data_IF_906458479674
#
_entry.id   IF_906458479674
#
_cell.length_a   1.000
_cell.length_b   1.000
_cell.length_c   1.000
_cell.angle_alpha   90.00
_cell.angle_beta   90.00
_cell.angle_gamma   90.00
#
_symmetry.space_group_name_H-M   'P 1'
#
loop_
_entity.id
_entity.type
_entity.pdbx_description
1 polymer ?
#
# COMPACT_ATOMS: atom_id res chain seq x y z
N UNK A 1 11.66 -13.52 -3.20
CA UNK A 1 12.31 -12.44 -2.36
C UNK A 1 13.27 -13.12 -1.44
N UNK A 2 14.49 -12.80 -0.94
CA UNK A 2 15.39 -12.92 0.41
C UNK A 2 14.63 -12.16 1.83
N UNK A 3 14.02 -13.15 2.43
CA UNK A 3 13.08 -12.56 3.64
C UNK A 3 14.73 -12.99 4.68
N UNK A 4 14.79 -12.00 5.45
CA UNK A 4 14.78 -11.90 7.11
C UNK A 4 13.87 -11.90 8.03
N UNK A 5 14.33 -13.57 8.78
CA UNK A 5 12.56 -14.03 9.40
C UNK A 5 12.56 -13.95 10.64
N UNK A 6 12.24 -13.23 11.56
CA UNK A 6 12.01 -13.72 12.70
C UNK A 6 11.15 -13.97 13.80
N UNK A 7 10.94 -14.98 14.47
CA UNK A 7 9.51 -14.80 15.17
C UNK A 7 9.93 -14.61 16.71
N UNK A 8 8.92 -14.04 17.25
CA UNK A 8 9.21 -13.66 18.91
C UNK A 8 7.49 -13.93 19.19
N UNK A 9 7.66 -15.05 20.15
CA UNK A 9 5.90 -15.33 20.63
C UNK A 9 5.49 -15.54 19.22
N UNK A 10 4.32 -14.94 19.49
CA UNK A 10 3.01 -14.74 17.83
C UNK A 10 3.65 -13.59 17.39
N UNK A 11 4.09 -13.17 17.20
CA UNK A 11 4.29 -11.95 16.12
C UNK A 11 5.78 -12.80 15.70
N UNK A 12 5.66 -12.43 14.46
CA UNK A 12 6.92 -13.09 12.93
C UNK A 12 7.24 -11.18 12.18
N UNK A 13 8.47 -10.78 11.86
CA UNK A 13 8.55 -9.96 11.56
C UNK A 13 9.29 -10.57 10.15
N UNK A 14 8.79 -10.08 8.91
CA UNK A 14 9.38 -10.31 7.81
C UNK A 14 10.04 -8.94 6.67
N UNK A 15 11.54 -9.12 6.97
CA UNK A 15 12.14 -7.53 6.35
C UNK A 15 13.13 -8.61 5.64
N UNK A 16 12.97 -7.66 3.83
CA UNK A 16 14.32 -7.81 2.96
C UNK A 16 15.60 -7.29 3.47
N UNK A 17 16.74 -8.43 3.18
CA UNK A 17 18.07 -8.27 3.73
C UNK A 17 18.83 -6.84 3.73
N UNK A 18 17.88 -6.24 2.36
CA UNK A 18 18.33 -4.73 1.77
C UNK A 18 17.91 -3.67 3.18
N UNK A 19 16.79 -3.82 3.38
CA UNK A 19 16.21 -3.23 4.46
C UNK A 19 16.45 -2.91 6.15
N UNK A 20 17.36 -2.63 6.35
CA UNK A 20 17.67 -2.04 8.00
C UNK A 20 16.96 -1.69 9.06
N UNK A 21 15.95 -0.66 8.50
CA UNK A 21 14.99 0.22 8.86
C UNK A 21 14.11 -0.26 9.68
N UNK A 22 13.10 -1.34 8.71
CA UNK A 22 11.38 -1.41 9.13
C UNK A 22 11.47 -2.64 8.89
N UNK A 23 10.29 -3.81 9.24
CA UNK A 23 9.90 -5.22 8.85
C UNK A 23 9.10 -4.89 7.24
N UNK A 24 8.74 -5.09 6.34
CA UNK A 24 7.95 -4.70 5.04
C UNK A 24 6.79 -5.89 5.57
N UNK A 25 6.74 -6.88 6.27
CA UNK A 25 5.66 -7.35 6.78
C UNK A 25 5.57 -8.04 8.22
N UNK A 26 4.49 -7.79 9.34
CA UNK A 26 4.40 -8.17 10.55
C UNK A 26 3.01 -9.20 10.60
N UNK A 27 3.71 -10.41 11.18
CA UNK A 27 2.78 -11.14 11.31
C UNK A 27 1.96 -11.43 13.20
N UNK A 28 0.71 -11.50 13.18
CA UNK A 28 0.20 -11.69 14.85
C UNK A 28 -0.48 -12.63 15.00
N UNK A 29 -0.27 -14.24 15.41
CA UNK A 29 -0.79 -15.17 15.30
C UNK A 29 -2.12 -15.50 16.55
N UNK A 30 -3.40 -15.44 16.23
CA UNK A 30 -4.56 -14.83 17.13
C UNK A 30 -4.69 -16.30 17.77
N UNK A 31 -5.68 -16.44 18.61
CA UNK A 31 -5.61 -17.60 19.54
C UNK A 31 -6.28 -18.81 18.65
N UNK A 32 -6.89 -18.24 17.85
CA UNK A 32 -8.05 -19.25 17.03
C UNK A 32 -7.18 -19.71 15.44
N UNK A 33 -5.64 -19.62 15.53
CA UNK A 33 -4.59 -20.08 14.23
C UNK A 33 -4.87 -18.95 13.33
N UNK A 34 -6.03 -17.81 13.39
CA UNK A 34 -5.63 -16.68 12.01
C UNK A 34 -4.35 -16.09 12.37
N UNK A 35 -3.99 -15.49 10.82
CA UNK A 35 -3.15 -14.39 10.95
C UNK A 35 -3.98 -12.71 10.77
N UNK A 36 -3.58 -11.78 11.57
CA UNK A 36 -3.60 -10.33 11.42
C UNK A 36 -2.23 -10.11 11.26
N UNK A 37 -2.41 -9.18 9.94
CA UNK A 37 -1.06 -8.85 8.88
C UNK A 37 -0.82 -7.15 9.16
N UNK A 38 -0.02 -7.18 9.04
CA UNK A 38 0.36 -5.94 9.28
C UNK A 38 1.44 -5.39 8.04
N UNK A 39 1.07 -4.67 7.16
CA UNK A 39 1.60 -3.66 5.77
C UNK A 39 2.56 -2.55 5.89
N UNK A 40 3.65 -2.46 5.59
CA UNK A 40 4.56 -1.61 5.36
C UNK A 40 3.83 -0.37 5.01
N UNK A 41 4.24 0.75 5.29
CA UNK A 41 3.81 1.75 4.68
C UNK A 41 4.42 1.61 3.46
N UNK A 42 3.56 1.92 1.95
CA UNK A 42 4.55 1.95 0.30
C UNK A 42 3.71 2.50 -0.50
N UNK A 43 4.34 3.60 -1.21
CA UNK A 43 4.34 4.21 -2.32
C UNK A 43 4.10 3.47 -3.55
N UNK A 44 3.59 3.82 -4.46
CA UNK A 44 3.29 2.97 -6.29
C UNK A 44 4.22 4.00 -7.10
N UNK A 45 5.31 4.93 -6.72
CA UNK A 45 5.86 5.17 -7.45
C UNK A 45 6.97 4.76 -7.40
N UNK A 46 8.67 5.07 -6.46
CA UNK A 46 9.44 4.63 -6.81
C UNK A 46 9.61 3.75 -5.92
N UNK A 47 9.06 3.53 -4.82
CA UNK A 47 8.89 1.96 -4.14
C UNK A 47 8.65 1.05 -4.59
N UNK A 48 7.22 1.55 -5.46
CA UNK A 48 6.23 0.24 -6.16
C UNK A 48 7.57 -0.08 -7.61
N UNK A 49 7.99 0.98 -7.94
CA UNK A 49 8.56 0.88 -8.97
C UNK A 49 10.34 -0.15 -8.91
N UNK A 50 10.69 -0.01 -7.92
CA UNK A 50 11.95 -0.82 -7.30
C UNK A 50 11.72 -2.38 -7.22
N UNK A 51 10.44 -2.28 -6.50
CA UNK A 51 9.78 -3.60 -5.60
C UNK A 51 9.40 -4.61 -7.22
N UNK A 52 8.66 -4.26 -7.83
CA UNK A 52 7.88 -4.84 -8.79
C UNK A 52 9.02 -4.93 -9.98
N UNK A 53 10.08 -4.29 -10.39
CA UNK A 53 10.85 -4.59 -11.56
C UNK A 53 11.18 -3.49 -12.33
N UNK A 54 9.95 -2.03 -12.51
CA UNK A 54 9.04 -1.61 -13.64
C UNK A 54 10.43 -0.80 -14.34
N UNK A 55 9.45 -0.52 -15.20
CA UNK A 55 11.10 0.11 -16.48
C UNK A 55 10.40 1.77 -16.30
N UNK A 56 9.50 2.23 -15.30
CA UNK A 56 9.18 3.57 -15.22
C UNK A 56 8.21 4.01 -14.05
N UNK A 57 8.98 5.43 -13.83
CA UNK A 57 7.82 5.74 -11.84
C UNK A 57 6.88 6.33 -12.45
N UNK A 58 5.68 6.16 -11.62
CA UNK A 58 4.35 6.57 -12.19
C UNK A 58 4.73 7.78 -11.13
N UNK A 59 4.61 9.15 -11.59
CA UNK A 59 4.60 10.28 -10.66
C UNK A 59 3.54 11.16 -10.61
N UNK A 60 3.06 11.75 -9.67
CA UNK A 60 1.99 11.77 -9.29
C UNK A 60 0.71 11.39 -10.09
N UNK A 61 0.52 10.24 -10.46
CA UNK A 61 -0.42 9.16 -10.95
C UNK A 61 -1.00 8.39 -10.30
N UNK A 62 -2.04 8.51 -10.04
CA UNK A 62 -2.67 7.56 -8.52
C UNK A 62 -3.50 6.05 -9.28
N UNK A 63 -3.80 6.44 -10.70
CA UNK A 63 -3.92 5.32 -11.34
C UNK A 63 -3.34 4.58 -11.72
N UNK A 64 -2.05 4.66 -11.99
CA UNK A 64 -1.12 3.78 -11.52
C UNK A 64 -0.41 3.57 -10.59
N UNK A 65 -0.35 4.27 -9.28
CA UNK A 65 0.41 4.40 -8.24
C UNK A 65 0.01 3.18 -7.45
N UNK A 66 -1.97 3.33 -7.00
CA UNK A 66 -2.26 2.73 -5.91
C UNK A 66 -2.43 1.34 -6.20
N UNK A 67 -2.91 0.73 -7.68
CA UNK A 67 -2.40 -0.95 -8.51
C UNK A 67 -0.89 -1.10 -8.15
N UNK A 68 0.00 -0.37 -8.51
CA UNK A 68 1.23 -0.71 -7.64
C UNK A 68 1.52 -0.87 -6.34
N UNK A 69 0.60 -0.53 -5.51
CA UNK A 69 0.87 -0.69 -4.49
C UNK A 69 0.61 -1.74 -3.46
N UNK A 70 -0.54 -2.18 -4.16
CA UNK A 70 -1.35 -3.40 -4.00
C UNK A 70 -0.68 -4.46 -4.21
N UNK A 71 -0.74 -4.32 -5.46
CA UNK A 71 0.41 -5.40 -6.53
C UNK A 71 1.62 -5.96 -5.65
N UNK A 72 2.47 -4.88 -5.23
CA UNK A 72 3.62 -5.10 -4.12
C UNK A 72 3.31 -6.41 -2.93
N UNK A 73 2.33 -5.76 -1.79
CA UNK A 73 1.62 -6.11 -1.13
C UNK A 73 1.46 -7.90 -1.44
N UNK A 74 0.76 -8.10 -2.48
CA UNK A 74 0.01 -9.70 -3.04
C UNK A 74 1.57 -10.06 -3.10
N UNK A 75 2.78 -9.86 -4.11
CA UNK A 75 3.76 -10.49 -4.03
C UNK A 75 4.69 -10.51 -2.94
N UNK A 76 4.84 -9.83 -1.53
CA UNK A 76 5.29 -9.77 -0.30
C UNK A 76 4.72 -10.58 0.05
N UNK A 77 3.08 -11.14 0.41
CA UNK A 77 2.50 -12.29 0.80
C UNK A 77 2.71 -13.73 0.59
N UNK A 78 2.73 -13.75 -0.95
CA UNK A 78 3.11 -14.86 -1.46
C UNK A 78 4.46 -15.10 -1.48
N UNK A 79 5.36 -14.22 -1.81
CA UNK A 79 6.83 -14.61 -1.49
C UNK A 79 7.55 -14.86 0.01
N UNK A 80 6.80 -14.21 0.53
CA UNK A 80 6.70 -14.68 1.92
C UNK A 80 6.33 -16.26 2.50
N UNK A 81 5.05 -17.12 1.30
CA UNK A 81 4.77 -18.10 1.94
C UNK A 81 3.64 -17.75 2.98
N UNK A 82 2.95 -16.57 2.98
CA UNK A 82 2.00 -16.38 4.17
C UNK A 82 0.61 -16.82 3.13
N UNK A 83 0.29 -16.68 1.98
CA UNK A 83 -1.03 -17.06 1.54
C UNK A 83 -1.11 -17.08 0.14
N UNK A 84 -1.89 -17.48 -0.62
CA UNK A 84 -1.89 -17.40 -2.43
C UNK A 84 -1.89 -15.92 -2.94
N UNK A 85 -1.93 -14.53 -2.09
CA UNK A 85 -2.39 -13.48 -3.01
C UNK A 85 -3.08 -12.81 -1.66
N UNK A 86 -3.49 -11.44 -2.09
CA UNK A 86 -4.91 -10.36 -1.51
C UNK A 86 -6.00 -10.86 -1.73
N UNK A 87 -6.65 -11.62 -2.38
CA UNK A 87 -7.85 -12.15 -2.23
C UNK A 87 -8.17 -13.61 -0.98
N UNK A 88 -6.84 -14.09 -0.29
CA UNK A 88 -7.34 -14.38 0.68
C UNK A 88 -7.40 -13.96 1.86
N UNK A 89 -7.02 -12.53 1.81
CA UNK A 89 -7.08 -11.64 3.09
C UNK A 89 -8.52 -10.95 3.14
N UNK A 90 -8.74 -10.59 4.72
CA UNK A 90 -9.99 -9.57 4.80
C UNK A 90 -9.17 -8.44 5.32
N UNK A 91 -9.13 -6.68 4.37
CA UNK A 91 -8.72 -5.61 4.81
C UNK A 91 -9.58 -5.77 5.82
N UNK A 92 -9.09 -5.16 7.39
CA UNK A 92 -10.00 -4.74 8.18
C UNK A 92 -9.50 -2.91 8.09
N UNK A 93 -8.31 -2.41 7.80
CA UNK A 93 -8.13 -0.47 7.74
C UNK A 93 -7.19 -0.99 6.75
N UNK A 94 -7.66 0.21 5.90
CA UNK A 94 -6.40 1.17 5.12
C UNK A 94 -6.11 2.68 5.67
N UNK A 95 -5.17 2.74 5.73
CA UNK A 95 -4.64 4.35 6.16
C UNK A 95 -4.33 5.28 4.92
N UNK A 96 -4.50 6.13 4.15
CA UNK A 96 -3.91 6.74 2.84
C UNK A 96 -3.46 8.31 3.90
N UNK A 97 -2.24 8.03 2.95
CA UNK A 97 -1.49 9.89 3.08
C UNK A 97 -1.23 10.23 1.73
N UNK A 98 -2.06 11.03 1.45
CA UNK A 98 -2.06 11.89 -0.05
C UNK A 98 -1.08 12.95 -0.10
N UNK A 99 -0.12 13.07 -0.89
CA UNK A 99 0.84 14.46 -0.63
C UNK A 99 0.36 16.08 -1.55
N UNK A 100 1.06 16.69 -1.65
CA UNK A 100 0.76 18.32 -2.08
C UNK A 100 1.22 17.67 -3.53
N UNK A 101 0.48 18.37 -4.56
CA UNK A 101 0.80 18.29 -6.18
C UNK A 101 2.12 18.79 -6.22
N UNK A 102 3.39 18.15 -6.85
CA UNK A 102 4.87 18.58 -7.48
C UNK A 102 4.75 19.84 -8.14
N UNK A 103 3.62 20.04 -8.69
CA UNK A 103 3.64 20.97 -9.91
C UNK A 103 1.68 21.28 -10.28
N UNK A 104 1.17 22.57 -10.79
CA UNK A 104 2.22 23.72 -10.74
C UNK A 104 2.28 24.29 -9.43
N UNK A 105 2.73 25.42 -9.40
CA UNK A 105 3.11 26.37 -7.74
C UNK A 105 1.80 26.54 -7.15
N UNK A 106 1.44 26.49 -5.64
CA UNK A 106 0.45 26.78 -5.21
C UNK A 106 0.27 28.72 -5.00
N UNK A 107 1.23 29.53 -5.06
CA UNK A 107 1.89 30.72 -4.92
C UNK A 107 1.84 31.28 -6.08
N UNK A 108 2.46 30.65 -7.74
CA UNK A 108 1.80 31.34 -8.62
C UNK A 108 1.21 30.93 -9.80
N UNK A 109 0.54 29.90 -9.16
CA UNK A 109 -0.74 29.15 -10.55
C UNK A 109 -1.68 28.69 -9.44
N UNK A 110 -2.24 29.33 -8.51
CA UNK A 110 -3.13 28.85 -7.25
C UNK A 110 -4.55 27.87 -7.57
N UNK A 111 -4.96 28.69 -8.81
CA UNK A 111 -6.12 28.39 -9.52
C UNK A 111 -5.80 26.72 -10.15
N UNK A 112 -4.96 26.53 -11.01
CA UNK A 112 -4.06 25.31 -11.69
C UNK A 112 -3.51 24.14 -10.86
N UNK A 113 -3.01 25.00 -9.21
CA UNK A 113 -2.65 23.72 -7.95
C UNK A 113 -3.85 23.12 -7.99
N UNK A 114 -4.88 24.26 -7.31
CA UNK A 114 -5.90 23.46 -6.86
C UNK A 114 -6.86 22.61 -7.67
N UNK A 115 -7.17 22.73 -9.16
CA UNK A 115 -7.18 22.01 -10.42
C UNK A 115 -6.54 20.59 -10.42
N UNK A 116 -4.87 20.73 -10.07
CA UNK A 116 -4.26 19.29 -10.33
C UNK A 116 -4.36 18.76 -8.74
N UNK A 117 -4.99 19.35 -7.78
CA UNK A 117 -5.55 18.53 -6.55
C UNK A 117 -6.96 17.60 -6.49
N UNK A 118 -7.56 18.64 -7.22
CA UNK A 118 -8.98 17.86 -7.58
C UNK A 118 -8.64 16.47 -8.97
N UNK A 119 -7.82 16.65 -9.48
CA UNK A 119 -7.47 15.42 -10.13
C UNK A 119 -7.18 14.63 -9.56
N UNK A 120 -5.69 14.61 -9.15
CA UNK A 120 -4.71 13.64 -7.87
C UNK A 120 -6.37 12.74 -6.83
N UNK A 121 -7.15 13.93 -6.63
CA UNK A 121 -7.95 12.90 -5.38
C UNK A 121 -8.91 11.98 -6.55
N UNK A 122 -9.46 12.55 -7.72
CA UNK A 122 -10.36 11.77 -8.25
C UNK A 122 -9.88 10.65 -8.76
N UNK A 123 -8.56 10.67 -9.59
CA UNK A 123 -7.53 9.52 -9.98
C UNK A 123 -7.53 8.92 -8.88
N UNK A 124 -7.39 9.01 -7.54
CA UNK A 124 -7.03 7.78 -6.51
C UNK A 124 -8.36 7.24 -5.58
N UNK A 125 -9.22 8.06 -6.10
CA UNK A 125 -10.60 7.82 -5.74
C UNK A 125 -10.97 6.56 -6.63
N UNK A 126 -11.36 6.67 -7.74
CA UNK A 126 -11.29 6.11 -9.06
C UNK A 126 -10.19 4.60 -8.86
N UNK A 127 -8.87 4.73 -8.99
CA UNK A 127 -8.24 3.87 -8.96
C UNK A 127 -8.52 2.55 -7.46
N UNK A 128 -8.47 3.27 -6.28
CA UNK A 128 -9.04 2.54 -5.11
C UNK A 128 -9.85 1.69 -5.67
N UNK A 129 -11.32 2.11 -6.09
CA UNK A 129 -12.50 1.19 -6.39
C UNK A 129 -12.29 0.33 -6.82
N UNK A 130 -11.79 1.15 -8.42
CA UNK A 130 -11.50 -0.12 -9.78
C UNK A 130 -10.57 -1.07 -9.38
N UNK A 131 -9.87 -1.27 -8.15
CA UNK A 131 -8.87 -2.13 -8.08
C UNK A 131 -9.40 -3.21 -7.05
N UNK A 132 -10.74 -2.63 -6.11
CA UNK A 132 -11.45 -3.46 -5.44
C UNK A 132 -12.57 -4.04 -6.22
N UNK A 133 -12.69 -3.80 -7.04
CA UNK A 133 -14.27 -4.26 -7.80
C UNK A 133 -13.39 -5.09 -8.93
N UNK A 134 -12.65 -4.74 -9.73
CA UNK A 134 -11.78 -6.00 -9.86
C UNK A 134 -11.02 -6.72 -9.77
N UNK A 135 -10.08 -6.65 -9.09
CA UNK A 135 -9.17 -7.39 -8.52
C UNK A 135 -9.62 -8.38 -7.18
N UNK A 136 -10.32 -7.67 -6.48
CA UNK A 136 -10.83 -8.38 -5.34
C UNK A 136 -11.85 -8.27 -4.83
N UNK A 137 -13.17 -8.49 -5.70
CA UNK A 137 -14.44 -8.54 -6.22
C UNK A 137 -15.38 -9.23 -5.01
N UNK A 138 -14.83 -10.66 -4.20
CA UNK A 138 -15.40 -11.02 -2.81
C UNK A 138 -14.51 -10.36 -1.44
N UNK A 139 -14.10 -9.31 -1.48
CA UNK A 139 -13.48 -8.82 -0.82
C UNK A 139 -14.59 -7.98 -0.16
N UNK A 140 -14.83 -8.02 1.70
CA UNK A 140 -15.32 -6.49 2.50
C UNK A 140 -14.59 -5.33 1.70
N UNK A 141 -14.82 -4.39 1.97
CA UNK A 141 -14.36 -2.90 1.95
C UNK A 141 -13.61 -2.53 3.17
N UNK A 142 -12.42 -2.73 3.34
CA UNK A 142 -12.03 -2.19 5.13
C UNK A 142 -12.65 -0.77 5.71
N UNK A 143 -12.38 -0.79 6.18
CA UNK A 143 -12.49 0.55 6.99
C UNK A 143 -11.21 1.88 6.78
N UNK A 144 -11.36 2.94 6.08
CA UNK A 144 -10.43 3.46 5.79
C UNK A 144 -10.81 5.62 6.90
N UNK A 145 -9.53 5.37 6.60
CA UNK A 145 -8.99 7.05 7.01
C UNK A 145 -8.50 7.95 5.90
N UNK A 146 -7.88 8.95 5.67
CA UNK A 146 -7.01 9.96 4.64
C UNK A 146 -6.70 11.02 5.18
N UNK A 147 -5.63 11.85 5.21
CA UNK A 147 -5.41 12.75 5.51
C UNK A 147 -4.16 13.18 4.52
N UNK A 148 -3.93 14.20 4.18
CA UNK A 148 -3.41 15.30 3.39
C UNK A 148 -2.04 16.09 3.93
N UNK A 149 -1.09 15.06 3.42
CA UNK A 149 0.08 15.96 3.69
C UNK A 149 0.85 17.03 2.75
N UNK A 150 2.14 17.92 3.15
CA UNK A 150 3.12 18.62 2.37
C UNK A 150 3.62 17.43 1.29
N UNK A 151 4.14 16.32 1.83
CA UNK A 151 5.28 15.82 1.53
C UNK A 151 5.22 14.46 2.09
N UNK A 152 6.04 12.97 1.39
CA UNK A 152 5.98 11.90 1.83
C UNK A 152 7.29 11.62 1.35
N UNK A 153 8.05 10.37 1.77
CA UNK A 153 9.42 10.55 1.71
C UNK A 153 9.74 10.11 0.83
N UNK A 154 8.84 9.27 -0.78
CA UNK A 154 8.74 9.07 -1.75
C UNK A 154 8.41 10.18 -2.33
N UNK A 155 8.86 11.44 -3.16
CA UNK A 155 8.89 12.72 -3.59
C UNK A 155 7.84 12.73 -4.97
N UNK A 156 8.23 11.42 -5.44
CA UNK A 156 7.50 11.44 -6.75
C UNK A 156 5.96 10.46 -6.77
N UNK A 157 6.02 10.28 -5.37
CA UNK A 157 4.06 9.40 -5.11
C UNK A 157 3.09 10.62 -4.51
N UNK A 158 2.20 10.37 -5.09
CA UNK A 158 0.63 10.77 -4.98
C UNK A 158 0.23 10.31 -3.74
N UNK A 159 0.80 9.25 -2.90
CA UNK A 159 0.01 8.26 -2.11
C UNK A 159 0.92 7.58 -1.06
N UNK A 160 0.75 7.60 0.01
CA UNK A 160 1.72 7.09 0.97
C UNK A 160 0.08 5.33 1.06
N UNK A 161 0.11 4.48 0.99
CA UNK A 161 -0.67 3.70 2.25
C UNK A 161 -0.03 2.50 3.06
N UNK A 162 -0.84 2.30 3.88
CA UNK A 162 -0.54 0.69 4.76
C UNK A 162 -2.04 0.43 5.29
N UNK A 163 -1.85 -1.07 5.73
CA UNK A 163 -3.13 -1.84 6.23
C UNK A 163 -2.77 -2.51 6.84
N UNK A 164 -3.91 -2.99 7.31
CA UNK A 164 -4.19 -4.63 8.13
C UNK A 164 -5.20 -4.76 7.82
N UNK A 165 -4.71 -6.75 7.62
CA UNK A 165 -5.52 -7.63 7.08
C UNK A 165 -5.65 -8.59 8.18
N UNK A 166 -6.72 -9.80 8.07
CA UNK A 166 -6.53 -11.04 8.43
C UNK A 166 -6.38 -12.01 8.01
N UNK A 167 -5.67 -13.10 7.71
CA UNK A 167 -5.84 -14.13 6.88
C UNK A 167 -6.87 -15.33 7.58
N UNK A 168 -7.65 -15.80 7.84
CA UNK A 168 -8.16 -16.95 7.80
C UNK A 168 -8.56 -18.18 7.92
N UNK A 169 -7.18 -18.80 8.98
CA UNK A 169 -7.14 -20.33 8.37
C UNK A 169 -8.33 -21.45 8.92
N UNK A 170 -8.93 -20.75 9.79
CA UNK A 170 -10.15 -21.84 10.16
C UNK A 170 -11.35 -21.21 9.40
N UNK A 171 -11.73 -21.89 8.27
CA UNK A 171 -13.53 -21.65 8.03
C UNK A 171 -14.13 -22.49 8.72
#
# INVERSE_FOLDING_TARGET
MDWEIKKRGRVTYYRKKTNRVFSDLVTEELDNGDLKIRFVGMTGAQAATNELELQDTARMDPEREIPRTFDTWDMYVREAGICDGLSDLDFLEVHSFGAAPKSPSPITEPQAYSDEKKRIREAYSRAYAEYWEQKLPDNGLPVRFTVYLEELPDTDASYELSAVALLQRTR
#
